data_IF_821357438270
#
_entry.id   IF_821357438270
#
_cell.length_a   1.000
_cell.length_b   1.000
_cell.length_c   1.000
_cell.angle_alpha   90.00
_cell.angle_beta   90.00
_cell.angle_gamma   90.00
#
_symmetry.space_group_name_H-M   'P 1'
#
loop_
_entity.id
_entity.type
_entity.pdbx_description
1 polymer ?
#
# COMPACT_ATOMS: atom_id res chain seq x y z
N UNK A 1 -23.57 9.14 -1.46
CA UNK A 1 -23.44 7.84 -1.56
C UNK A 1 -22.11 8.00 -1.89
N UNK A 2 -21.79 6.37 -1.07
CA UNK A 2 -20.35 6.14 -0.83
C UNK A 2 -19.32 5.69 -2.23
N UNK A 3 -18.09 6.42 -2.68
CA UNK A 3 -17.81 6.31 -3.71
C UNK A 3 -17.45 5.05 -4.07
N UNK A 4 -17.43 4.05 -5.50
CA UNK A 4 -16.42 2.81 -5.27
C UNK A 4 -15.26 3.32 -5.70
N UNK A 5 -13.77 2.07 -4.76
CA UNK A 5 -12.62 2.27 -4.64
C UNK A 5 -12.11 2.52 -5.83
N UNK A 6 -10.80 3.79 -6.36
CA UNK A 6 -10.70 4.13 -7.40
C UNK A 6 -9.74 2.65 -7.91
N UNK A 7 -9.10 2.24 -7.06
CA UNK A 7 -8.22 1.05 -7.10
C UNK A 7 -9.02 -0.05 -7.71
N UNK A 8 -10.30 -0.80 -7.21
CA UNK A 8 -11.20 -1.34 -8.18
C UNK A 8 -11.81 -1.26 -9.13
N UNK A 9 -12.18 0.50 -9.22
CA UNK A 9 -12.80 0.82 -10.43
C UNK A 9 -12.05 0.52 -11.98
N UNK A 10 -10.37 0.60 -11.62
CA UNK A 10 -9.88 0.59 -12.44
C UNK A 10 -9.36 -0.59 -13.18
N UNK A 11 -9.44 -1.71 -11.92
CA UNK A 11 -9.55 -3.22 -12.20
C UNK A 11 -10.85 -3.90 -13.03
N UNK A 12 -11.85 -3.46 -12.60
CA UNK A 12 -12.87 -3.48 -13.11
C UNK A 12 -13.00 -2.86 -14.85
N UNK A 13 -12.73 -1.97 -15.29
CA UNK A 13 -11.89 -0.89 -16.25
C UNK A 13 -11.40 -1.93 -17.02
N UNK A 14 -10.13 -2.01 -16.71
CA UNK A 14 -9.30 -3.21 -17.51
C UNK A 14 -9.56 -4.65 -18.03
N UNK A 15 -10.38 -5.32 -17.05
CA UNK A 15 -10.78 -6.55 -17.19
C UNK A 15 -12.32 -6.20 -18.34
N UNK A 16 -13.21 -5.03 -18.27
CA UNK A 16 -13.83 -5.09 -19.70
C UNK A 16 -13.28 -4.83 -20.64
N UNK A 17 -12.07 -4.30 -21.04
CA UNK A 17 -11.26 -3.36 -22.03
C UNK A 17 -10.81 -5.15 -22.47
N UNK A 18 -10.36 -5.56 -21.69
CA UNK A 18 -9.19 -7.08 -21.99
C UNK A 18 -10.54 -8.44 -22.99
N UNK A 19 -11.81 -8.06 -22.31
CA UNK A 19 -12.60 -8.69 -22.97
C UNK A 19 -13.51 -8.24 -24.15
N UNK A 20 -13.44 -6.74 -24.69
CA UNK A 20 -13.27 -6.39 -25.59
C UNK A 20 -12.16 -6.54 -26.56
N UNK A 21 -11.21 -7.51 -26.27
CA UNK A 21 -10.20 -7.24 -27.10
C UNK A 21 -8.89 -6.47 -27.16
N UNK A 22 -8.82 -5.70 -26.47
CA UNK A 22 -7.93 -4.68 -25.74
C UNK A 22 -6.56 -5.50 -25.13
N UNK A 23 -5.34 -5.06 -25.71
CA UNK A 23 -3.83 -5.25 -24.89
C UNK A 23 -3.76 -4.06 -23.59
N UNK A 24 -4.58 -4.24 -22.30
CA UNK A 24 -4.21 -3.36 -21.77
C UNK A 24 -3.03 -4.04 -20.59
N UNK A 25 -2.07 -3.04 -20.95
CA UNK A 25 -0.96 -2.99 -19.41
C UNK A 25 -1.71 -2.40 -18.54
N UNK A 26 -1.41 -3.09 -17.11
CA UNK A 26 -2.26 -2.84 -16.47
C UNK A 26 -1.25 -2.05 -15.03
N UNK A 27 -1.06 -1.02 -15.03
CA UNK A 27 -0.10 0.03 -13.67
C UNK A 27 -0.92 0.44 -12.51
N UNK A 28 -2.40 0.26 -12.85
CA UNK A 28 -3.25 0.72 -11.48
C UNK A 28 -3.89 0.29 -10.35
N UNK A 29 -3.73 -1.12 -10.80
CA UNK A 29 -3.73 -1.52 -9.54
C UNK A 29 -2.54 -2.32 -8.73
N UNK A 30 -2.92 -2.73 -7.37
CA UNK A 30 -1.84 -2.49 -6.51
C UNK A 30 -2.16 -4.28 -5.80
N UNK A 31 -2.04 -5.07 -6.44
CA UNK A 31 -1.85 -6.44 -6.29
C UNK A 31 -0.44 -6.58 -6.14
N UNK A 32 0.19 -7.70 -5.51
CA UNK A 32 1.55 -8.16 -5.82
C UNK A 32 1.34 -9.31 -6.61
N UNK A 33 2.18 -9.04 -7.78
CA UNK A 33 2.18 -10.38 -9.00
C UNK A 33 2.94 -11.64 -8.99
N UNK A 34 3.47 -11.57 -7.67
CA UNK A 34 4.33 -13.19 -7.67
C UNK A 34 3.92 -14.20 -7.32
N UNK A 35 3.91 -15.55 -7.54
CA UNK A 35 3.59 -16.71 -7.80
C UNK A 35 3.00 -16.69 -6.25
N UNK A 36 2.04 -17.64 -5.62
CA UNK A 36 2.05 -18.47 -4.08
C UNK A 36 3.37 -18.98 -3.61
N UNK A 37 3.52 -18.75 -2.27
CA UNK A 37 5.17 -19.37 -1.72
C UNK A 37 5.06 -20.94 -1.69
N UNK A 38 6.04 -21.65 -2.38
CA UNK A 38 5.70 -23.20 -2.15
C UNK A 38 5.63 -23.57 -0.51
N UNK A 39 4.45 -24.56 -0.52
CA UNK A 39 4.41 -25.20 0.48
C UNK A 39 3.19 -24.37 1.58
N UNK A 40 2.70 -22.85 1.06
CA UNK A 40 1.34 -22.74 1.45
C UNK A 40 0.20 -22.83 0.67
N UNK A 41 0.31 -23.90 -0.50
CA UNK A 41 -0.96 -24.35 -0.85
C UNK A 41 -0.99 -25.72 -0.13
N UNK A 42 -0.02 -26.24 -0.04
CA UNK A 42 0.03 -28.08 0.92
C UNK A 42 -0.80 -27.51 2.23
N UNK A 43 -0.01 -26.53 2.99
CA UNK A 43 -1.11 -26.26 4.02
C UNK A 43 -2.08 -25.56 4.03
N UNK A 44 -2.97 -25.11 2.69
CA UNK A 44 -4.45 -24.75 2.61
C UNK A 44 -4.72 -26.23 2.58
N UNK A 45 -4.70 -27.21 1.66
CA UNK A 45 -5.22 -28.50 1.28
C UNK A 45 -5.02 -28.98 2.46
N UNK A 46 -4.22 -29.15 3.42
CA UNK A 46 -4.11 -30.19 4.83
C UNK A 46 -5.40 -29.18 5.87
N UNK A 47 -5.68 -27.73 5.41
CA UNK A 47 -6.52 -27.49 6.87
C UNK A 47 -7.73 -27.09 5.87
N UNK A 48 -8.18 -27.42 4.91
CA UNK A 48 -9.65 -27.20 3.80
C UNK A 48 -10.62 -27.62 4.98
N UNK A 49 -10.46 -28.50 5.76
CA UNK A 49 -11.49 -29.16 6.28
C UNK A 49 -12.22 -29.00 7.60
N UNK A 50 -11.37 -27.45 8.20
CA UNK A 50 -11.27 -26.91 8.91
C UNK A 50 -12.73 -26.05 8.61
N UNK A 51 -14.07 -26.06 9.38
CA UNK A 51 -15.15 -25.24 8.79
C UNK A 51 -16.01 -24.85 10.01
N UNK A 52 -15.18 -24.70 11.32
CA UNK A 52 -15.52 -24.00 12.15
C UNK A 52 -14.99 -22.78 12.37
N UNK A 53 -16.08 -21.87 13.24
CA UNK A 53 -15.27 -20.25 13.15
C UNK A 53 -14.15 -19.98 14.07
N UNK A 54 -14.53 -20.46 15.20
CA UNK A 54 -12.88 -20.40 15.93
C UNK A 54 -12.99 -19.03 16.45
N UNK A 55 -11.85 -18.71 17.51
CA UNK A 55 -11.97 -17.50 18.03
C UNK A 55 -11.70 -16.09 17.45
N UNK A 56 -12.74 -14.86 17.71
CA UNK A 56 -12.67 -13.80 17.35
C UNK A 56 -11.13 -13.23 17.19
N UNK A 57 -10.85 -12.99 17.56
CA UNK A 57 -9.22 -12.33 17.66
C UNK A 57 -8.13 -13.67 16.87
N UNK A 58 -8.79 -14.60 16.28
CA UNK A 58 -7.77 -15.59 16.40
C UNK A 58 -7.28 -17.07 17.13
N UNK A 59 -7.02 -18.16 16.26
CA UNK A 59 -6.35 -19.44 17.00
C UNK A 59 -5.17 -18.91 17.54
N UNK A 60 -4.83 -20.01 19.09
CA UNK A 60 -3.94 -19.42 19.93
C UNK A 60 -2.31 -19.87 18.83
N UNK A 61 -2.95 -21.01 18.13
CA UNK A 61 -1.59 -21.01 17.56
C UNK A 61 -1.17 -19.86 15.83
N UNK A 62 -2.03 -19.11 15.35
CA UNK A 62 -2.19 -18.29 14.78
C UNK A 62 -1.67 -16.81 15.34
N UNK A 63 -2.62 -16.71 16.70
CA UNK A 63 -1.38 -15.66 17.79
C UNK A 63 -0.32 -15.57 18.02
N UNK A 64 -0.34 -17.03 18.53
CA UNK A 64 1.20 -17.11 18.72
C UNK A 64 2.48 -16.86 17.59
N UNK A 65 2.21 -17.45 16.67
CA UNK A 65 3.07 -17.29 15.64
C UNK A 65 3.01 -15.69 15.30
N UNK A 66 2.05 -14.60 14.68
CA UNK A 66 1.88 -13.78 15.14
C UNK A 66 2.66 -12.71 15.73
N UNK A 67 2.94 -13.01 17.07
CA UNK A 67 3.54 -12.34 18.16
C UNK A 67 4.54 -13.11 18.21
N UNK A 68 5.50 -14.40 17.70
CA UNK A 68 7.15 -14.34 17.42
C UNK A 68 7.42 -13.73 15.95
N UNK A 69 6.64 -13.55 15.31
CA UNK A 69 6.79 -12.71 13.88
C UNK A 69 7.37 -11.30 14.02
N UNK A 70 5.98 -10.60 15.14
CA UNK A 70 6.94 -9.12 15.61
C UNK A 70 8.29 -9.49 16.58
N UNK A 71 8.09 -10.40 17.28
CA UNK A 71 9.53 -10.74 18.57
C UNK A 71 10.73 -10.58 17.66
N UNK A 72 10.54 -11.82 16.74
CA UNK A 72 11.46 -11.67 15.58
C UNK A 72 12.10 -10.72 14.80
N UNK A 73 11.35 -9.63 14.77
CA UNK A 73 11.59 -8.07 14.32
C UNK A 73 11.83 -7.26 14.98
N UNK A 74 12.21 -7.54 16.20
CA UNK A 74 12.38 -6.73 17.25
C UNK A 74 11.36 -6.05 18.10
N UNK A 75 10.41 -6.40 17.91
CA UNK A 75 8.99 -5.51 18.35
C UNK A 75 8.51 -7.07 19.69
N UNK A 76 8.92 -6.93 21.11
CA UNK A 76 8.39 -8.19 21.94
C UNK A 76 6.69 -8.03 21.78
N UNK A 77 5.87 -9.15 21.71
CA UNK A 77 4.65 -9.36 21.58
C UNK A 77 3.96 -10.04 22.47
N UNK A 78 2.92 -9.93 22.54
CA UNK A 78 2.05 -11.28 23.26
C UNK A 78 1.37 -11.95 22.41
N UNK A 79 0.02 -12.93 22.66
CA UNK A 79 -0.38 -13.44 21.58
C UNK A 79 -1.80 -13.05 21.95
N UNK A 80 -1.80 -12.23 23.49
CA UNK A 80 -3.09 -11.31 23.41
C UNK A 80 -3.36 -9.67 23.12
N UNK A 81 -2.05 -9.43 22.47
CA UNK A 81 -1.95 -8.58 21.57
C UNK A 81 -2.36 -8.54 19.88
N UNK A 82 -2.38 -9.50 19.42
CA UNK A 82 -2.88 -9.96 18.47
C UNK A 82 -4.47 -10.20 17.85
N UNK A 83 -4.51 -9.32 16.55
CA UNK A 83 -6.11 -9.50 16.68
C UNK A 83 -5.72 -9.75 14.78
N UNK A 84 -6.79 -11.10 13.86
CA UNK A 84 -6.95 -11.27 12.52
C UNK A 84 -7.90 -10.92 12.12
N UNK A 85 -8.15 -10.51 10.95
CA UNK A 85 -9.42 -10.31 10.33
C UNK A 85 -8.87 -11.06 8.78
N UNK A 86 -9.90 -10.50 7.89
CA UNK A 86 -10.13 -10.97 6.14
C UNK A 86 -9.59 -10.14 5.38
N UNK A 87 -7.95 -9.57 5.47
CA UNK A 87 -7.49 -8.79 5.54
C UNK A 87 -7.00 -7.27 6.43
N UNK A 88 -6.31 -6.44 5.88
CA UNK A 88 -5.65 -5.26 6.65
C UNK A 88 -7.18 -4.09 6.55
N UNK A 89 -8.00 -4.22 5.39
CA UNK A 89 -8.96 -2.92 5.03
C UNK A 89 -10.16 -3.20 6.28
N UNK A 90 -10.90 -4.28 6.81
CA UNK A 90 -11.81 -4.16 7.40
C UNK A 90 -11.15 -3.97 8.98
N UNK A 91 -9.67 -4.70 8.77
CA UNK A 91 -8.92 -3.81 10.56
C UNK A 91 -8.99 -2.50 10.84
N UNK A 92 -8.64 -1.72 9.39
CA UNK A 92 -8.43 -0.51 9.64
C UNK A 92 -9.26 0.04 9.73
N UNK A 93 -10.74 -0.15 9.49
CA UNK A 93 -12.36 0.12 9.42
C UNK A 93 -12.16 0.21 11.13
N UNK A 94 -12.18 -1.34 11.58
CA UNK A 94 -12.09 -1.32 13.34
C UNK A 94 -11.69 -0.50 13.83
N UNK A 95 -10.39 0.11 13.65
CA UNK A 95 -9.27 0.75 14.15
C UNK A 95 -9.96 1.87 14.54
N UNK A 96 -10.01 3.05 13.47
CA UNK A 96 -10.93 4.18 13.24
C UNK A 96 -12.22 4.26 14.13
N UNK A 97 -12.84 3.18 14.08
CA UNK A 97 -14.28 2.96 15.04
C UNK A 97 -13.86 2.70 16.34
N UNK A 98 -12.92 2.03 16.58
CA UNK A 98 -12.47 1.97 18.12
C UNK A 98 -11.70 2.92 18.88
N UNK A 99 -10.57 3.36 17.78
CA UNK A 99 -10.06 5.12 18.73
C UNK A 99 -11.02 5.85 18.58
N UNK A 100 -11.44 6.24 17.38
CA UNK A 100 -12.62 7.43 17.07
C UNK A 100 -11.83 8.91 17.02
N UNK A 101 -12.29 9.55 17.47
CA UNK A 101 -11.93 11.31 16.92
C UNK A 101 -11.92 11.46 15.27
N UNK A 102 -11.04 12.63 15.05
CA UNK A 102 -11.16 12.97 13.38
C UNK A 102 -9.56 11.94 12.84
N UNK A 103 -9.55 11.91 11.76
CA UNK A 103 -8.87 11.17 11.04
C UNK A 103 -6.82 12.30 10.91
N UNK A 104 -6.09 12.36 10.59
CA UNK A 104 -5.24 12.71 10.38
C UNK A 104 -4.54 11.52 9.20
N UNK A 105 -4.71 12.17 7.98
CA UNK A 105 -3.98 11.90 6.65
C UNK A 105 -3.06 12.62 6.00
N UNK A 106 -1.34 12.17 5.75
CA UNK A 106 -1.02 12.27 4.59
C UNK A 106 -1.21 12.40 3.61
N UNK A 107 -1.12 13.20 2.84
CA UNK A 107 -1.58 13.71 1.47
C UNK A 107 -0.11 13.85 0.18
N UNK A 108 -0.18 12.75 -0.62
CA UNK A 108 -0.93 12.02 -1.10
C UNK A 108 -0.90 10.33 0.27
N UNK A 109 -2.12 9.76 0.26
CA UNK A 109 -2.23 8.47 0.97
C UNK A 109 -3.22 7.39 0.35
N UNK A 110 -2.86 6.29 1.08
CA UNK A 110 -3.81 5.16 0.09
C UNK A 110 -5.49 5.34 0.32
N UNK A 111 -6.00 5.26 -0.75
CA UNK A 111 -7.39 5.74 -1.11
C UNK A 111 -8.67 5.47 -0.14
N UNK A 112 -8.46 4.30 0.52
CA UNK A 112 -9.02 4.02 1.46
C UNK A 112 -9.16 4.23 2.86
N UNK A 113 -8.46 4.97 3.47
CA UNK A 113 -8.18 5.54 4.68
C UNK A 113 -9.52 6.87 5.08
N UNK A 114 -9.24 7.71 3.83
CA UNK A 114 -10.54 9.25 3.49
C UNK A 114 -11.87 8.40 3.65
N UNK A 115 -12.11 7.18 2.68
CA UNK A 115 -13.94 6.74 2.55
C UNK A 115 -13.83 6.13 4.09
N UNK A 116 -13.26 5.60 4.52
CA UNK A 116 -13.03 4.43 5.85
C UNK A 116 -13.96 6.06 6.97
N UNK A 117 -12.68 6.53 6.84
CA UNK A 117 -12.90 8.00 7.80
C UNK A 117 -14.22 8.57 7.44
N UNK A 118 -14.99 8.83 6.42
CA UNK A 118 -16.07 9.15 5.63
C UNK A 118 -17.15 8.13 6.20
N UNK A 119 -17.42 6.90 5.97
CA UNK A 119 -17.98 6.21 6.65
C UNK A 119 -17.78 5.90 7.84
N UNK A 120 -17.83 6.38 8.53
CA UNK A 120 -17.63 6.39 10.04
C UNK A 120 -17.85 8.07 10.53
N UNK A 121 -18.64 9.29 9.07
CA UNK A 121 -18.83 10.36 9.74
C UNK A 121 -17.42 11.17 10.30
N UNK A 122 -16.67 10.67 10.14
CA UNK A 122 -15.11 11.64 10.73
C UNK A 122 -14.47 12.73 9.55
N UNK A 123 -14.05 13.68 9.95
CA UNK A 123 -13.64 14.88 9.35
C UNK A 123 -12.08 13.65 9.06
N UNK A 124 -11.37 14.40 8.10
CA UNK A 124 -10.04 13.91 7.78
C UNK A 124 -9.16 15.33 7.46
N UNK A 125 -8.29 15.00 8.54
CA UNK A 125 -7.78 16.23 8.17
C UNK A 125 -5.84 15.97 7.81
N UNK A 126 -5.86 16.41 6.50
CA UNK A 126 -5.22 16.32 5.03
C UNK A 126 -4.00 17.27 5.57
N UNK A 127 -2.53 16.32 5.64
CA UNK A 127 -1.63 16.83 5.96
C UNK A 127 -0.49 17.02 4.65
N UNK A 128 -0.37 18.07 3.76
CA UNK A 128 1.28 17.73 2.67
C UNK A 128 2.29 16.41 3.45
N UNK A 129 2.76 15.79 2.49
CA UNK A 129 4.18 14.92 2.35
C UNK A 129 4.77 15.91 1.65
N UNK A 130 6.26 16.20 2.33
CA UNK A 130 7.33 17.03 1.52
C UNK A 130 7.73 15.82 0.26
N UNK A 131 8.11 16.35 -0.43
CA UNK A 131 8.92 15.71 -1.81
C UNK A 131 9.94 14.76 -1.20
N UNK A 132 10.70 15.30 -0.22
CA UNK A 132 11.66 14.40 0.48
C UNK A 132 11.22 13.36 1.16
N UNK A 133 10.32 13.47 1.38
CA UNK A 133 9.86 12.60 2.75
C UNK A 133 8.88 11.08 2.12
N UNK A 134 9.09 9.76 2.94
CA UNK A 134 8.69 8.83 2.61
C UNK A 134 7.29 8.44 3.11
N UNK A 135 6.22 9.15 2.53
CA UNK A 135 4.73 8.99 2.94
C UNK A 135 4.41 9.49 4.28
N UNK A 136 5.16 10.28 5.14
CA UNK A 136 4.88 10.63 6.35
C UNK A 136 5.00 12.72 6.42
N UNK A 137 4.36 13.34 6.72
CA UNK A 137 4.25 14.62 6.79
C UNK A 137 5.53 15.37 7.93
N UNK A 138 5.76 16.22 7.35
CA UNK A 138 6.48 17.03 8.17
C UNK A 138 6.03 17.35 9.61
N UNK A 139 6.70 17.55 10.44
CA UNK A 139 6.57 17.49 12.04
C UNK A 139 5.27 19.15 12.12
N UNK A 140 6.53 19.76 11.45
CA UNK A 140 5.72 21.53 11.61
C UNK A 140 4.59 21.70 11.01
N UNK A 141 4.38 21.05 9.70
CA UNK A 141 3.29 21.26 8.81
C UNK A 141 2.01 20.67 9.50
N UNK A 142 2.33 18.95 10.34
CA UNK A 142 1.44 18.49 11.30
C UNK A 142 1.05 19.08 12.10
N UNK A 143 1.83 20.01 12.94
CA UNK A 143 1.48 20.61 14.20
C UNK A 143 0.67 21.80 13.84
N UNK A 144 0.90 22.37 12.80
CA UNK A 144 0.17 23.72 12.39
C UNK A 144 -1.38 23.30 11.60
N UNK A 145 -1.38 21.73 10.91
CA UNK A 145 -2.54 21.52 11.04
C UNK A 145 -3.15 21.16 11.94
N UNK A 146 -2.84 20.54 12.88
CA UNK A 146 -3.76 20.05 14.16
C UNK A 146 -4.40 21.09 15.04
N UNK A 147 -3.52 22.24 14.83
CA UNK A 147 -3.92 23.26 16.06
C UNK A 147 -4.97 24.17 15.07
N UNK A 148 -4.70 24.38 13.96
CA UNK A 148 -5.69 24.91 12.91
C UNK A 148 -7.00 24.08 13.10
N UNK A 149 -7.07 22.42 12.81
CA UNK A 149 -8.40 21.88 13.10
C UNK A 149 -8.65 22.14 14.56
N UNK A 150 -8.13 21.71 15.77
CA UNK A 150 -8.71 22.45 16.54
C UNK A 150 -9.07 23.51 16.65
N UNK A 151 -8.56 24.99 16.63
CA UNK A 151 -9.39 25.69 16.65
C UNK A 151 -10.93 25.59 15.68
N UNK A 152 -11.05 25.23 14.57
CA UNK A 152 -12.01 24.92 14.00
C UNK A 152 -12.99 23.89 14.13
N UNK A 153 -13.20 23.57 15.57
CA UNK A 153 -13.94 22.33 16.29
C UNK A 153 -13.77 21.27 15.60
N UNK A 154 -12.47 20.70 15.48
CA UNK A 154 -12.42 19.43 14.90
C UNK A 154 -11.42 18.39 16.26
N UNK A 155 -11.46 17.38 16.53
CA UNK A 155 -11.02 16.49 17.55
C UNK A 155 -10.08 15.22 17.15
N UNK A 156 -9.17 15.96 16.51
CA UNK A 156 -8.33 15.00 16.16
C UNK A 156 -7.76 13.63 17.13
N UNK A 157 -8.50 12.63 17.13
CA UNK A 157 -7.78 11.06 17.45
C UNK A 157 -6.61 9.88 16.76
N UNK A 158 -6.49 10.15 16.03
CA UNK A 158 -5.85 9.34 15.30
C UNK A 158 -4.90 9.65 13.84
N UNK A 159 -3.75 9.22 14.21
CA UNK A 159 -2.97 10.00 12.93
C UNK A 159 -2.43 8.04 11.85
N UNK A 160 -2.53 8.38 10.44
CA UNK A 160 -2.81 6.96 9.94
C UNK A 160 -0.91 7.09 9.01
N UNK A 161 -0.34 6.13 9.07
CA UNK A 161 1.27 6.46 8.53
C UNK A 161 1.06 4.70 7.77
N UNK A 162 1.42 5.03 6.60
CA UNK A 162 1.80 3.59 5.69
C UNK A 162 3.29 3.87 5.54
N UNK A 163 4.11 2.51 6.23
CA UNK A 163 5.23 2.85 6.62
C UNK A 163 6.03 1.45 5.99
N UNK A 164 6.33 1.22 4.80
CA UNK A 164 6.87 1.74 3.56
C UNK A 164 5.57 2.48 2.58
N UNK A 165 5.36 3.46 2.29
CA UNK A 165 4.32 3.91 1.70
C UNK A 165 3.80 3.71 0.60
N UNK A 166 2.40 3.94 0.27
CA UNK A 166 1.46 3.65 -0.72
C UNK A 166 0.75 4.82 -0.95
N UNK A 167 0.87 6.18 -1.61
CA UNK A 167 1.61 5.55 -3.25
C UNK A 167 2.83 5.71 -3.86
N UNK A 168 3.70 6.31 -2.85
CA UNK A 168 4.94 6.75 -3.48
C UNK A 168 5.99 5.46 -3.38
N UNK A 169 5.98 4.58 -2.87
CA UNK A 169 6.66 3.17 -2.87
C UNK A 169 8.25 4.05 -1.81
N UNK A 170 8.19 4.95 -1.49
CA UNK A 170 9.07 5.35 -0.25
C UNK A 170 8.95 5.34 1.02
N UNK A 171 10.61 4.75 1.54
CA UNK A 171 10.62 5.05 2.77
C UNK A 171 10.98 6.02 4.02
N UNK A 172 10.66 6.76 4.84
CA UNK A 172 10.47 7.73 5.91
C UNK A 172 12.00 7.50 6.36
N UNK A 173 12.32 8.71 6.69
CA UNK A 173 13.79 8.60 7.19
C UNK A 173 13.48 8.32 8.58
N UNK A 174 14.46 7.87 9.64
CA UNK A 174 13.91 7.10 10.85
C UNK A 174 14.08 8.86 11.75
N UNK A 175 14.99 10.01 12.46
CA UNK A 175 14.61 11.26 12.53
C UNK A 175 13.37 11.44 11.78
N UNK A 176 12.63 11.58 10.83
CA UNK A 176 11.43 12.21 10.47
C UNK A 176 10.18 11.41 10.96
N UNK A 177 10.18 10.06 11.47
CA UNK A 177 9.32 9.12 11.98
C UNK A 177 9.37 9.63 13.72
N UNK A 178 10.19 9.71 14.19
CA UNK A 178 10.93 10.27 15.37
C UNK A 178 9.95 11.48 15.52
N UNK A 179 9.93 12.68 14.71
CA UNK A 179 9.59 13.77 15.31
C UNK A 179 8.20 13.86 14.61
N UNK A 180 7.92 12.93 13.77
CA UNK A 180 6.30 13.32 13.63
C UNK A 180 6.10 12.80 15.18
N UNK A 181 6.17 11.26 15.55
CA UNK A 181 5.56 10.58 16.65
C UNK A 181 5.50 11.25 17.87
N UNK A 182 6.21 12.48 18.08
CA UNK A 182 6.52 13.30 19.12
C UNK A 182 5.47 14.88 18.83
N UNK A 183 5.04 14.73 17.77
CA UNK A 183 3.77 15.72 17.39
C UNK A 183 2.46 15.13 17.62
N UNK A 184 2.68 13.74 17.31
CA UNK A 184 1.62 12.99 17.56
C UNK A 184 1.39 12.69 19.16
N UNK A 185 2.37 12.36 20.05
CA UNK A 185 1.70 12.43 21.44
C UNK A 185 1.89 13.61 22.29
N UNK A 186 2.06 14.69 21.55
CA UNK A 186 1.88 16.00 22.12
C UNK A 186 0.60 16.42 22.02
N UNK A 187 -0.32 15.68 21.21
CA UNK A 187 -1.72 16.03 20.58
C UNK A 187 -2.21 15.04 21.39
N UNK A 188 -2.03 13.69 21.97
CA UNK A 188 -2.43 12.96 22.17
C UNK A 188 -3.39 11.86 21.14
N UNK A 189 -2.94 12.08 20.16
CA UNK A 189 -2.96 11.05 19.00
C UNK A 189 -2.76 9.28 19.32
N UNK A 190 -3.35 8.59 19.04
CA UNK A 190 -2.84 7.32 18.42
C UNK A 190 -2.55 7.29 17.09
N UNK A 191 -1.51 6.63 16.80
CA UNK A 191 -0.81 6.22 15.35
C UNK A 191 -0.90 4.53 14.79
N UNK A 192 -1.88 4.74 13.86
CA UNK A 192 -2.26 3.31 13.16
C UNK A 192 -0.67 3.66 12.55
N UNK A 193 -0.22 2.47 12.09
CA UNK A 193 1.22 2.07 11.53
C UNK A 193 1.17 1.20 10.78
N UNK A 194 0.54 1.43 9.09
CA UNK A 194 0.27 0.58 8.11
C UNK A 194 1.60 -0.09 7.65
N UNK A 195 2.18 -0.96 8.11
CA UNK A 195 3.49 -1.93 7.52
C UNK A 195 3.43 -3.04 6.88
N UNK A 196 2.16 -2.98 5.99
CA UNK A 196 1.83 -3.98 5.08
C UNK A 196 3.11 -4.08 3.48
N UNK A 197 3.96 -3.36 3.62
CA UNK A 197 5.32 -3.78 2.64
C UNK A 197 6.26 -3.39 3.40
N UNK A 198 6.28 -3.25 4.89
CA UNK A 198 7.48 -3.60 5.65
C UNK A 198 8.82 -4.64 5.05
N UNK A 199 7.82 -5.94 5.14
CA UNK A 199 9.25 -6.64 4.56
C UNK A 199 9.20 -6.73 2.78
N UNK A 200 8.63 -5.59 2.15
CA UNK A 200 9.29 -5.57 0.50
C UNK A 200 10.18 -3.97 1.03
N UNK A 201 10.68 -3.46 1.77
CA UNK A 201 11.65 -2.86 1.72
C UNK A 201 12.75 -2.86 0.94
N UNK A 202 13.50 -1.85 0.02
CA UNK A 202 14.17 -2.67 -0.76
C UNK A 202 16.06 -2.63 -0.47
N UNK A 203 15.95 -1.78 0.74
CA UNK A 203 17.16 -1.14 1.20
C UNK A 203 17.29 -1.57 2.69
N UNK A 204 16.83 -2.94 2.88
CA UNK A 204 17.00 -2.72 4.64
C UNK A 204 15.70 -2.67 5.87
N UNK A 205 15.86 -2.25 7.22
CA UNK A 205 14.67 -2.34 8.16
C UNK A 205 13.82 -1.18 7.72
N UNK A 206 12.87 -0.93 7.81
CA UNK A 206 12.20 0.65 7.73
C UNK A 206 12.00 0.75 9.61
N UNK A 207 12.07 1.95 9.97
CA UNK A 207 11.69 2.52 10.96
C UNK A 207 10.16 2.42 11.42
N UNK A 208 9.80 1.92 12.59
CA UNK A 208 8.31 2.12 12.61
C UNK A 208 8.13 2.73 13.66
N UNK A 209 6.86 3.74 13.88
CA UNK A 209 6.33 4.37 14.30
C UNK A 209 6.03 3.79 16.30
N UNK A 210 5.91 2.68 15.84
CA UNK A 210 6.07 2.14 17.34
C UNK A 210 7.76 2.10 18.27
N UNK A 211 8.40 2.45 17.17
CA UNK A 211 9.82 2.74 18.43
C UNK A 211 10.06 4.17 18.88
N UNK A 212 9.18 5.08 18.39
CA UNK A 212 9.15 5.92 19.20
C UNK A 212 7.80 6.64 20.27
N UNK A 213 7.17 5.71 19.78
CA UNK A 213 5.39 6.13 20.23
C UNK A 213 4.56 4.51 20.42
N UNK A 214 5.48 3.87 21.20
CA UNK A 214 5.14 1.80 21.36
C UNK A 214 3.51 1.88 22.35
N UNK A 215 3.21 3.04 23.24
CA UNK A 215 2.36 2.72 24.04
C UNK A 215 0.65 3.23 23.17
N UNK A 216 1.60 4.43 21.88
CA UNK A 216 0.12 4.33 21.49
C UNK A 216 -0.17 4.37 19.86
N UNK A 217 0.66 3.15 19.46
CA UNK A 217 0.72 3.14 18.47
C UNK A 217 0.21 1.49 18.35
N UNK A 218 -0.65 1.48 17.12
CA UNK A 218 -1.02 -0.03 16.60
C UNK A 218 -0.36 -0.23 15.56
N UNK A 219 -0.19 -1.54 15.31
CA UNK A 219 0.74 -2.00 13.69
C UNK A 219 -0.22 -2.42 13.24
N UNK A 220 -0.50 -2.48 11.59
CA UNK A 220 -1.68 -2.94 10.72
C UNK A 220 -0.74 -3.69 9.98
N UNK A 221 -0.64 -4.92 9.29
CA UNK A 221 -0.07 -5.81 8.62
C UNK A 221 -1.14 -6.80 7.99
N UNK A 222 -0.48 -7.94 7.08
CA UNK A 222 -1.03 -8.72 6.37
C UNK A 222 0.04 -9.89 5.23
N UNK A 223 -0.38 -10.75 4.78
CA UNK A 223 0.05 -11.51 3.65
C UNK A 223 0.03 -11.29 1.86
N UNK A 224 -0.93 -9.98 2.25
CA UNK A 224 -1.71 -9.61 0.82
C UNK A 224 -0.52 -9.25 0.13
N UNK A 225 0.65 -8.40 0.56
CA UNK A 225 1.56 -7.91 -0.76
C UNK A 225 3.11 -8.82 -0.42
N UNK A 226 3.80 -9.50 0.77
CA UNK A 226 4.92 -10.01 0.98
C UNK A 226 5.02 -11.08 0.51
N UNK A 227 3.63 -12.11 0.07
CA UNK A 227 3.22 -13.15 -0.07
C UNK A 227 2.08 -13.10 -1.01
N UNK A 228 1.90 -11.93 -1.72
CA UNK A 228 0.93 -12.01 -2.50
C UNK A 228 -0.42 -13.00 -2.38
N UNK A 229 -0.84 -13.26 -1.37
CA UNK A 229 -1.75 -13.32 -1.22
C UNK A 229 -3.07 -12.62 -0.31
N UNK A 230 -3.47 -11.70 -1.62
CA UNK A 230 -4.14 -10.88 -1.99
C UNK A 230 -5.78 -11.64 -1.82
N UNK A 231 -6.05 -12.46 -2.28
CA UNK A 231 -6.66 -13.30 -2.76
C UNK A 231 -7.54 -14.00 -1.53
N UNK A 232 -6.73 -14.20 -0.20
CA UNK A 232 -6.82 -15.15 0.22
C UNK A 232 -7.00 -14.42 1.51
N UNK A 233 -7.33 -13.24 2.02
CA UNK A 233 -7.81 -12.37 2.82
C UNK A 233 -7.11 -12.48 4.29
N UNK A 234 -5.58 -12.46 4.36
CA UNK A 234 -5.15 -12.23 5.59
C UNK A 234 -4.68 -11.13 6.42
N UNK A 235 -4.84 -10.66 7.47
CA UNK A 235 -4.41 -9.16 7.58
C UNK A 235 -4.47 -9.71 9.47
N UNK A 236 -3.87 -9.07 9.66
CA UNK A 236 -3.53 -8.97 11.26
C UNK A 236 -3.01 -7.29 11.73
N UNK A 237 -3.13 -7.05 13.03
CA UNK A 237 -2.97 -5.90 14.11
C UNK A 237 -1.93 -6.62 15.13
N UNK A 238 -1.51 -5.67 15.68
CA UNK A 238 -0.63 -5.61 17.56
C UNK A 238 -1.05 -4.30 17.47
N UNK A 239 -1.94 -4.41 18.78
CA UNK A 239 -2.12 -3.39 19.74
C UNK A 239 -0.86 -3.18 20.52
N UNK A 240 -0.85 -2.20 21.27
CA UNK A 240 -0.05 -1.77 22.29
C UNK A 240 0.04 -2.50 24.01
N UNK A 241 1.08 -2.84 24.16
CA UNK A 241 1.05 -3.15 25.72
C UNK A 241 0.54 -2.39 26.32
N UNK A 242 0.00 -2.39 27.63
CA UNK A 242 -0.43 -1.56 29.07
C UNK A 242 -2.18 -1.44 29.02
N UNK A 243 -2.57 -0.72 29.54
CA UNK A 243 -4.17 -0.19 29.89
C UNK A 243 -4.71 0.55 28.65
N UNK A 244 -4.33 1.54 27.83
CA UNK A 244 -4.55 1.80 26.88
C UNK A 244 -5.12 0.26 25.72
N UNK A 245 -3.68 -0.39 25.40
CA UNK A 245 -3.87 -1.46 24.26
C UNK A 245 -4.81 -2.79 24.50
N UNK A 246 -4.99 -2.70 26.32
CA UNK A 246 -5.45 -4.03 26.65
C UNK A 246 -7.21 -3.10 26.08
N UNK A 247 -7.18 -2.26 26.41
CA UNK A 247 -8.71 -1.76 26.48
C UNK A 247 -8.87 -1.23 24.24
N UNK A 248 -8.32 -1.12 23.63
CA UNK A 248 -8.09 -1.38 22.46
C UNK A 248 -8.59 -2.56 21.86
N UNK A 249 -7.86 -3.36 22.74
CA UNK A 249 -8.08 -4.92 21.65
C UNK A 249 -9.23 -5.47 22.29
N UNK A 250 -9.73 -4.95 23.46
CA UNK A 250 -11.22 -5.26 23.88
C UNK A 250 -12.06 -4.67 22.53
N UNK A 251 -11.96 -3.04 22.23
CA UNK A 251 -13.29 -3.09 21.77
C UNK A 251 -13.25 -3.32 20.20
N UNK A 252 -11.88 -3.78 19.69
CA UNK A 252 -11.11 -4.27 18.58
C UNK A 252 -12.08 -5.44 18.26
N UNK A 253 -11.96 -6.25 19.77
CA UNK A 253 -12.51 -7.62 19.33
C UNK A 253 -13.74 -7.82 19.64
N UNK A 254 -15.13 -6.69 20.29
CA UNK A 254 -16.28 -6.21 20.21
C UNK A 254 -16.47 -5.90 18.68
N UNK A 255 -15.45 -5.21 18.07
CA UNK A 255 -15.95 -4.64 16.68
C UNK A 255 -16.02 -5.97 15.44
N UNK A 256 -14.71 -6.75 15.78
CA UNK A 256 -14.70 -7.85 15.07
C UNK A 256 -15.82 -8.77 14.92
N UNK A 257 -16.01 -9.07 16.24
CA UNK A 257 -17.66 -9.93 16.49
C UNK A 257 -18.48 -10.03 15.44
N UNK A 258 -18.82 -8.53 15.53
CA UNK A 258 -20.17 -7.82 14.80
C UNK A 258 -20.12 -7.55 13.17
N UNK A 259 -18.75 -7.85 12.76
CA UNK A 259 -18.78 -7.32 11.17
C UNK A 259 -18.29 -8.46 10.34
N UNK A 260 -16.78 -8.95 11.22
CA UNK A 260 -16.41 -10.17 10.23
C UNK A 260 -16.42 -12.05 11.23
N UNK A 261 -16.74 -11.83 12.61
CA UNK A 261 -16.84 -12.80 13.34
C UNK A 261 -15.16 -13.26 13.86
N UNK A 262 -14.63 -14.38 12.69
CA UNK A 262 -13.13 -14.43 12.88
C UNK A 262 -12.62 -14.79 11.57
N UNK A 263 -11.30 -14.50 11.57
CA UNK A 263 -10.72 -15.03 9.88
C UNK A 263 -10.92 -16.72 9.78
N UNK A 264 -10.97 -16.63 8.17
CA UNK A 264 -11.19 -18.12 7.85
C UNK A 264 -10.08 -19.42 8.88
N UNK A 265 -10.76 -20.30 9.06
CA UNK A 265 -9.87 -21.42 9.97
C UNK A 265 -9.28 -22.00 8.76
N UNK A 266 -9.14 -21.74 7.34
CA UNK A 266 -7.69 -22.82 6.75
C UNK A 266 -6.83 -21.69 6.80
N UNK A 267 -7.37 -20.09 6.77
CA UNK A 267 -6.40 -19.30 6.72
C UNK A 267 -5.56 -19.12 7.52
N UNK A 268 -6.35 -19.33 9.18
CA UNK A 268 -5.66 -19.38 10.19
C UNK A 268 -4.10 -20.06 10.50
N UNK A 269 -4.41 -21.39 9.80
CA UNK A 269 -3.84 -22.24 9.81
C UNK A 269 -2.12 -22.02 8.43
N UNK A 270 -2.80 -21.06 7.45
CA UNK A 270 -1.89 -20.51 6.34
C UNK A 270 -0.63 -19.19 7.27
N UNK A 271 -1.38 -18.85 8.25
CA UNK A 271 -0.96 -17.47 8.77
C UNK A 271 -0.05 -18.08 10.07
N UNK A 272 -0.76 -19.39 10.60
CA UNK A 272 0.44 -19.56 11.44
C UNK A 272 1.60 -20.15 10.88
N UNK A 273 1.62 -20.82 9.64
CA UNK A 273 2.68 -21.45 8.97
C UNK A 273 3.62 -20.24 8.64
N UNK A 274 3.17 -19.41 7.60
CA UNK A 274 4.05 -18.10 6.64
C UNK A 274 4.33 -17.23 8.26
N UNK A 275 3.92 -17.25 8.90
CA UNK A 275 4.34 -16.09 10.60
C UNK A 275 5.38 -16.88 11.05
N UNK A 276 5.70 -18.14 11.13
CA UNK A 276 6.46 -19.07 12.43
C UNK A 276 8.35 -18.76 11.27
N UNK A 277 7.82 -17.94 10.44
CA UNK A 277 9.23 -17.46 9.19
C UNK A 277 9.92 -18.61 8.91
N UNK A 278 9.43 -20.34 8.06
CA UNK A 278 9.86 -21.02 7.60
C UNK A 278 10.74 -21.04 6.29
N UNK A 279 11.77 -21.54 6.10
CA UNK A 279 13.01 -20.88 5.30
C UNK A 279 12.41 -20.63 3.37
N UNK A 280 11.73 -21.46 3.49
CA UNK A 280 11.02 -21.23 2.16
C UNK A 280 10.61 -20.27 1.73
N UNK A 281 9.53 -19.59 2.86
CA UNK A 281 8.71 -18.39 2.73
C UNK A 281 9.61 -17.19 3.23
N UNK A 282 10.93 -17.40 3.54
CA UNK A 282 11.86 -16.24 3.91
C UNK A 282 12.07 -15.87 2.79
N UNK A 283 12.67 -16.81 1.73
CA UNK A 283 13.61 -17.19 0.82
C UNK A 283 12.65 -16.39 -0.61
N UNK A 284 11.40 -17.00 -0.18
CA UNK A 284 10.27 -16.36 -1.27
C UNK A 284 9.88 -15.01 -1.27
N UNK A 285 10.19 -14.29 0.18
CA UNK A 285 9.69 -13.22 0.43
C UNK A 285 11.06 -11.90 -0.27
N UNK A 286 12.51 -12.84 0.09
CA UNK A 286 13.30 -12.23 -0.12
C UNK A 286 13.63 -12.20 -1.72
N UNK A 287 12.97 -12.92 -2.95
CA UNK A 287 12.87 -13.11 -4.15
C UNK A 287 12.08 -12.03 -4.29
N UNK A 288 10.52 -11.89 -4.52
CA UNK A 288 9.82 -11.34 -4.80
C UNK A 288 10.18 -9.44 -4.30
N UNK A 289 11.05 -9.33 -3.07
CA UNK A 289 11.78 -7.76 -3.09
C UNK A 289 12.21 -7.79 -4.35
N UNK A 290 13.54 -8.58 -4.37
CA UNK A 290 14.46 -8.24 -5.45
C UNK A 290 13.82 -7.99 -6.92
N UNK A 291 12.68 -8.65 -7.35
CA UNK A 291 12.27 -9.01 -8.47
C UNK A 291 11.34 -7.48 -8.46
N UNK A 292 10.61 -6.79 -7.40
CA UNK A 292 9.62 -5.92 -7.41
C UNK A 292 10.71 -4.63 -7.51
N UNK A 293 12.16 -4.58 -6.76
CA UNK A 293 12.98 -3.41 -6.77
C UNK A 293 13.81 -3.52 -8.12
N UNK A 294 13.94 -4.60 -8.54
CA UNK A 294 14.40 -4.24 -9.85
C UNK A 294 13.16 -3.80 -11.35
N UNK A 295 12.12 -4.33 -10.90
CA UNK A 295 11.38 -3.63 -12.01
C UNK A 295 10.78 -2.06 -12.42
N UNK A 296 10.65 -1.97 -10.21
CA UNK A 296 10.01 -0.82 -10.06
C UNK A 296 11.48 0.33 -10.60
N UNK A 297 12.90 0.32 -10.73
CA UNK A 297 14.11 0.56 -11.37
C UNK A 297 13.97 0.92 -12.37
N UNK A 298 13.45 -0.04 -13.10
CA UNK A 298 13.24 -0.19 -14.47
C UNK A 298 12.67 0.76 -15.16
N UNK A 299 10.96 0.75 -14.49
CA UNK A 299 9.74 1.96 -14.54
C UNK A 299 10.32 3.31 -14.06
N UNK A 300 10.99 3.62 -12.93
CA UNK A 300 11.39 4.33 -12.68
C UNK A 300 12.58 5.37 -13.79
N UNK A 301 13.09 4.75 -14.12
CA UNK A 301 14.17 5.09 -15.40
C UNK A 301 13.38 5.41 -16.84
N UNK A 302 12.57 4.80 -17.08
CA UNK A 302 11.56 5.61 -18.31
C UNK A 302 11.02 6.67 -17.68
N UNK A 303 10.29 6.76 -16.72
CA UNK A 303 9.71 8.16 -16.43
C UNK A 303 10.53 9.36 -16.28
N UNK A 304 11.64 8.66 -15.85
CA UNK A 304 12.73 9.88 -15.85
C UNK A 304 13.33 10.57 -16.99
N UNK A 305 13.36 9.74 -17.75
CA UNK A 305 13.74 9.70 -19.28
C UNK A 305 12.56 10.56 -20.43
N UNK A 306 11.39 9.95 -19.54
CA UNK A 306 10.27 10.76 -20.38
C UNK A 306 10.07 12.36 -19.26
N UNK A 307 10.58 12.83 -19.06
CA UNK A 307 10.59 14.39 -17.70
C UNK A 307 9.50 14.38 -17.20
N UNK A 308 9.76 13.31 -16.16
CA UNK A 308 8.72 13.71 -15.27
C UNK A 308 9.79 13.61 -14.27
N UNK A 309 9.31 14.07 -12.88
CA UNK A 309 10.03 14.18 -11.85
C UNK A 309 9.53 13.01 -10.80
N UNK A 310 10.31 12.34 -10.02
CA UNK A 310 9.70 10.90 -9.77
C UNK A 310 11.12 10.27 -8.71
N UNK A 311 10.59 10.24 -7.36
CA UNK A 311 11.29 9.63 -6.18
C UNK A 311 11.86 7.98 -6.68
N UNK A 312 13.06 7.93 -6.13
CA UNK A 312 13.54 6.33 -6.70
C UNK A 312 12.80 5.71 -5.89
N UNK A 313 12.34 4.39 -5.99
CA UNK A 313 11.19 3.31 -5.66
C UNK A 313 12.44 2.71 -4.27
N UNK A 314 12.03 2.86 -2.89
CA UNK A 314 12.05 2.00 -1.81
C UNK A 314 12.12 1.18 -0.84
N UNK A 315 11.09 0.87 -1.74
CA UNK A 315 9.77 -0.22 -0.91
C UNK A 315 8.88 -0.44 -2.02
N UNK A 316 8.70 -2.05 -2.05
CA UNK A 316 7.27 -2.28 -2.79
C UNK A 316 7.72 -2.22 -4.16
N UNK A 317 6.27 -2.33 -4.80
CA UNK A 317 6.40 -1.60 -6.13
C UNK A 317 5.87 -0.78 -6.61
N UNK A 318 5.26 0.85 -6.23
CA UNK A 318 4.80 1.65 -6.21
C UNK A 318 5.78 2.87 -6.85
N UNK A 319 5.34 3.57 -7.90
CA UNK A 319 6.02 4.73 -8.44
C UNK A 319 4.97 6.02 -8.56
N UNK A 320 5.37 7.27 -7.72
CA UNK A 320 4.61 8.24 -7.39
C UNK A 320 5.25 9.40 -8.73
N UNK A 321 5.08 9.04 -10.18
CA UNK A 321 5.84 10.17 -10.68
C UNK A 321 4.47 11.89 -11.05
N UNK A 322 5.23 12.66 -10.78
CA UNK A 322 4.86 14.03 -11.60
C UNK A 322 5.39 14.43 -12.78
N UNK A 323 4.30 15.04 -13.39
CA UNK A 323 4.38 14.98 -14.99
C UNK A 323 4.30 17.00 -15.19
N UNK A 324 4.30 17.28 -13.81
CA UNK A 324 4.48 19.69 -14.42
C UNK A 324 5.73 20.04 -14.91
N UNK A 325 6.49 18.88 -15.30
CA UNK A 325 7.59 19.71 -15.68
C UNK A 325 6.86 19.94 -17.23
N UNK A 326 5.99 18.57 -17.44
CA UNK A 326 5.44 18.62 -19.26
C UNK A 326 4.31 19.59 -19.44
N UNK A 327 3.56 20.51 -18.41
CA UNK A 327 2.44 20.67 -18.39
C UNK A 327 2.22 21.77 -19.28
N UNK A 328 2.96 22.18 -20.30
CA UNK A 328 2.32 23.29 -21.48
C UNK A 328 2.17 22.21 -22.35
N UNK A 329 3.23 21.30 -22.90
CA UNK A 329 2.97 20.49 -23.89
C UNK A 329 1.83 19.40 -23.71
N UNK A 330 1.60 19.10 -22.60
CA UNK A 330 0.66 18.07 -22.10
C UNK A 330 -0.63 19.09 -22.53
N UNK A 331 -0.46 20.35 -21.60
CA UNK A 331 -1.98 21.41 -21.79
C UNK A 331 -2.19 21.44 -23.86
N UNK A 332 -1.33 21.74 -24.24
CA UNK A 332 -1.64 21.65 -25.93
C UNK A 332 -2.13 20.30 -26.33
N UNK A 333 -2.33 19.06 -25.82
CA UNK A 333 -3.09 18.09 -25.82
C UNK A 333 -4.24 17.79 -25.42
N UNK A 334 -4.71 18.72 -24.78
CA UNK A 334 -6.00 18.77 -23.71
C UNK A 334 -5.92 18.27 -22.61
N UNK A 335 -4.63 17.98 -21.81
CA UNK A 335 -4.42 16.85 -20.62
C UNK A 335 -4.24 18.49 -19.35
N UNK A 336 -5.11 18.67 -18.68
CA UNK A 336 -4.49 19.54 -17.62
C UNK A 336 -4.79 19.11 -16.61
N UNK A 337 -5.08 17.86 -15.74
CA UNK A 337 -5.00 17.56 -15.01
C UNK A 337 -4.45 15.70 -14.54
N UNK A 338 -4.11 15.52 -13.86
CA UNK A 338 -3.93 13.95 -13.61
C UNK A 338 -4.54 13.11 -13.95
N UNK A 339 -6.35 12.92 -13.97
CA UNK A 339 -7.25 12.62 -14.18
C UNK A 339 -7.26 12.27 -15.96
N UNK A 340 -7.44 13.61 -16.32
CA UNK A 340 -6.99 13.68 -18.07
C UNK A 340 -5.66 12.87 -18.31
N UNK A 341 -4.37 12.60 -17.64
CA UNK A 341 -3.25 11.83 -17.80
C UNK A 341 -3.85 10.56 -17.99
N UNK A 342 -4.29 10.46 -16.90
CA UNK A 342 -4.53 9.01 -17.15
C UNK A 342 -5.63 8.53 -17.50
N UNK A 343 -6.89 9.24 -18.59
CA UNK A 343 -7.35 8.48 -19.13
C UNK A 343 -6.77 8.81 -20.56
N UNK A 344 -5.65 9.53 -21.13
CA UNK A 344 -5.21 9.81 -22.32
C UNK A 344 -3.72 8.53 -22.75
N UNK A 345 -3.25 8.10 -20.91
CA UNK A 345 -2.80 6.78 -20.84
C UNK A 345 -3.22 5.38 -21.88
N UNK A 346 -4.19 5.56 -20.96
CA UNK A 346 -5.34 4.51 -21.25
C UNK A 346 -6.38 4.09 -22.30
N UNK A 347 -7.18 5.34 -22.96
CA UNK A 347 -7.47 5.53 -24.24
C UNK A 347 -6.67 5.76 -25.65
N UNK A 348 -5.91 6.37 -25.77
CA UNK A 348 -4.48 6.48 -26.47
C UNK A 348 -3.59 5.01 -26.57
N UNK A 349 -3.21 4.45 -25.35
CA UNK A 349 -2.07 3.65 -25.32
C UNK A 349 -2.32 2.22 -24.78
N UNK A 350 -3.58 1.95 -24.71
CA UNK A 350 -4.09 1.37 -23.30
C UNK A 350 -2.89 0.84 -22.21
N UNK A 351 -2.76 1.86 -21.47
CA UNK A 351 -1.97 2.11 -20.23
C UNK A 351 -2.89 2.56 -18.93
N UNK A 352 -3.22 1.11 -18.31
CA UNK A 352 -4.21 1.66 -17.21
C UNK A 352 -3.18 2.28 -16.13
N UNK A 353 -3.44 3.31 -15.32
CA UNK A 353 -2.64 4.06 -13.98
C UNK A 353 -4.48 4.98 -13.12
N UNK A 354 -3.42 4.76 -11.76
CA UNK A 354 -4.03 6.30 -11.23
C UNK A 354 -3.95 6.94 -10.94
N UNK A 355 -4.46 8.45 -11.62
CA UNK A 355 -4.57 9.72 -10.97
C UNK A 355 -4.00 10.00 -9.59
N UNK A 356 -3.26 10.85 -9.37
CA UNK A 356 -2.76 11.63 -7.70
C UNK A 356 -4.40 12.08 -7.42
N UNK A 357 -5.05 12.50 -8.02
CA UNK A 357 -6.44 12.99 -6.91
C UNK A 357 -6.90 11.84 -6.29
N UNK A 358 -6.90 10.55 -6.94
CA UNK A 358 -7.76 9.98 -6.19
C UNK A 358 -6.81 9.26 -4.86
N UNK A 359 -5.44 9.73 -4.35
CA UNK A 359 -4.85 9.67 -3.33
C UNK A 359 -4.82 10.75 -2.30
N UNK A 360 -5.96 11.95 -2.80
CA UNK A 360 -5.77 13.31 -2.24
C UNK A 360 -4.97 14.42 -2.63
N UNK A 361 -4.01 14.17 -3.67
CA UNK A 361 -3.71 15.30 -4.36
C UNK A 361 -4.44 16.05 -5.35
N UNK A 362 -4.12 17.51 -5.71
CA UNK A 362 -5.08 18.79 -6.09
C UNK A 362 -5.13 17.83 -7.52
N UNK A 363 -6.58 18.19 -8.04
CA UNK A 363 -6.53 17.67 -9.26
C UNK A 363 -5.81 17.91 -10.28
N UNK A 364 -5.67 19.50 -10.17
CA UNK A 364 -4.36 20.24 -11.44
C UNK A 364 -3.14 19.36 -11.24
N UNK A 365 -2.90 18.83 -10.44
CA UNK A 365 -1.57 18.35 -10.01
C UNK A 365 -1.65 17.17 -11.14
N UNK A 366 -0.36 17.29 -11.89
CA UNK A 366 -0.18 15.99 -12.93
C UNK A 366 0.79 15.14 -12.95
N UNK A 367 -0.08 14.16 -11.50
CA UNK A 367 0.45 12.89 -10.78
C UNK A 367 -0.19 11.94 -10.89
N UNK A 368 0.39 10.36 -11.36
CA UNK A 368 -0.17 9.10 -11.19
C UNK A 368 0.33 8.58 -10.43
N UNK A 369 -0.33 7.37 -9.93
CA UNK A 369 0.78 6.22 -9.39
C UNK A 369 0.46 5.23 -9.98
N UNK A 370 1.87 4.76 -10.04
CA UNK A 370 2.02 3.22 -10.92
C UNK A 370 2.22 2.40 -10.22
N UNK A 371 2.17 1.23 -10.10
CA UNK A 371 2.31 -0.55 -9.44
C UNK A 371 2.47 -1.24 -10.65
N UNK A 372 3.98 -1.46 -10.56
CA UNK A 372 4.55 -2.17 -11.42
C UNK A 372 4.81 -4.00 -11.21
N UNK A 373 4.01 -4.01 -10.01
CA UNK A 373 3.90 -6.05 -9.90
C UNK A 373 2.87 -6.83 -11.40
N UNK A 374 2.72 -6.02 -11.98
CA UNK A 374 1.53 -6.93 -12.68
C UNK A 374 2.12 -7.24 -14.01
N UNK A 375 3.14 -6.14 -13.79
CA UNK A 375 4.21 -6.94 -15.37
C UNK A 375 4.90 -7.98 -15.25
N UNK A 376 5.32 -8.77 -14.03
CA UNK A 376 6.08 -9.78 -14.10
C UNK A 376 5.18 -10.99 -15.16
N UNK A 377 4.12 -11.30 -15.11
CA UNK A 377 3.24 -12.22 -16.03
C UNK A 377 2.20 -12.45 -16.24
N UNK A 378 1.47 -12.90 -17.28
CA UNK A 378 -0.35 -13.41 -17.21
C UNK A 378 -0.38 -14.88 -16.81
N UNK A 379 0.82 -15.66 -16.82
CA UNK A 379 0.61 -16.95 -16.16
C UNK A 379 1.23 -17.36 -14.79
N UNK A 380 0.95 -18.38 -13.85
CA UNK A 380 2.19 -18.59 -12.87
C UNK A 380 3.32 -18.94 -13.30
N UNK A 381 3.69 -19.63 -14.23
CA UNK A 381 4.95 -20.06 -14.76
C UNK A 381 5.37 -18.80 -15.31
N UNK A 382 4.78 -18.04 -16.52
CA UNK A 382 5.29 -16.91 -15.84
C UNK A 382 6.05 -15.59 -14.97
N UNK A 383 4.79 -15.96 -14.50
CA UNK A 383 5.54 -15.22 -12.80
C UNK A 383 6.60 -15.75 -11.86
N UNK A 384 6.57 -17.28 -12.08
CA UNK A 384 7.95 -18.00 -11.63
C UNK A 384 8.82 -18.25 -12.04
N UNK A 385 9.02 -17.76 -13.34
CA UNK A 385 10.09 -17.14 -14.16
C UNK A 385 10.69 -16.06 -13.93
N UNK A 386 9.49 -15.14 -13.91
CA UNK A 386 10.19 -13.80 -13.59
C UNK A 386 10.55 -13.39 -12.10
N UNK A 387 10.74 -14.67 -10.85
CA UNK A 387 10.47 -14.05 -9.57
C UNK A 387 12.20 -15.28 -9.82
N UNK A 388 12.48 -15.44 -10.36
CA UNK A 388 13.89 -16.44 -10.13
C UNK A 388 14.68 -16.10 -11.26
N UNK A 389 14.75 -15.13 -12.18
CA UNK A 389 15.43 -14.83 -13.48
C UNK A 389 16.25 -13.27 -12.34
N UNK A 390 17.35 -13.62 -12.98
CA UNK A 390 19.12 -12.35 -12.91
C UNK A 390 18.04 -11.12 -13.53
N UNK A 391 17.90 -11.49 -14.36
CA UNK A 391 17.47 -10.33 -15.33
C UNK A 391 16.43 -10.19 -15.86
N UNK A 392 15.04 -9.80 -14.98
CA UNK A 392 13.36 -9.93 -15.06
C UNK A 392 12.73 -9.21 -16.74
N UNK A 393 13.92 -7.75 -16.50
CA UNK A 393 13.27 -7.27 -17.50
C UNK A 393 13.69 -7.31 -18.61
N UNK A 394 14.67 -8.53 -18.74
CA UNK A 394 15.03 -9.05 -20.12
C UNK A 394 13.92 -10.04 -21.05
N UNK A 395 13.11 -10.93 -20.18
CA UNK A 395 12.36 -11.55 -20.43
C UNK A 395 11.26 -11.30 -21.55
N UNK A 396 10.93 -12.29 -22.19
CA UNK A 396 10.03 -12.05 -24.10
C UNK A 396 9.07 -11.40 -23.67
N UNK A 397 7.98 -11.24 -22.28
CA UNK A 397 6.79 -10.58 -22.03
C UNK A 397 7.02 -9.95 -20.87
N UNK A 398 8.04 -9.16 -20.32
CA UNK A 398 8.21 -8.00 -19.87
C UNK A 398 9.07 -7.00 -20.81
N UNK A 399 10.07 -6.88 -21.36
CA UNK A 399 10.70 -6.60 -22.40
C UNK A 399 9.68 -4.96 -23.25
N UNK A 400 8.79 -6.13 -24.34
CA UNK A 400 8.62 -5.29 -25.27
C UNK A 400 6.95 -4.39 -24.15
N UNK A 401 6.55 -4.66 -22.95
CA UNK A 401 5.86 -3.94 -22.53
C UNK A 401 6.85 -2.78 -21.98
N UNK A 402 7.68 -2.89 -21.16
CA UNK A 402 8.85 -1.68 -20.97
C UNK A 402 9.28 -0.62 -22.29
N UNK A 403 9.38 -1.71 -23.24
CA UNK A 403 9.55 -0.69 -24.73
C UNK A 403 8.12 0.11 -24.90
N UNK A 404 6.87 -0.71 -24.73
CA UNK A 404 5.73 0.10 -25.13
C UNK A 404 5.68 1.27 -23.74
N UNK A 405 5.79 1.09 -23.09
CA UNK A 405 5.47 2.35 -21.76
C UNK A 405 6.46 3.22 -21.97
N UNK A 406 7.72 3.27 -22.23
CA UNK A 406 8.80 4.09 -22.97
C UNK A 406 8.50 4.77 -24.17
N UNK A 407 7.27 4.39 -25.22
CA UNK A 407 7.36 5.06 -26.33
C UNK A 407 5.83 5.65 -25.90
N UNK A 408 4.65 5.63 -25.48
CA UNK A 408 3.71 5.80 -24.37
C UNK A 408 3.97 6.97 -23.73
N UNK A 409 4.72 7.13 -22.80
CA UNK A 409 5.26 8.66 -22.31
C UNK A 409 6.15 9.42 -23.14
N UNK A 410 7.27 9.30 -23.77
CA UNK A 410 7.61 9.98 -24.82
C UNK A 410 6.96 10.79 -25.93
N UNK A 411 5.53 9.90 -26.02
CA UNK A 411 4.65 10.60 -26.87
C UNK A 411 4.24 11.83 -26.54
N UNK A 412 3.53 11.45 -24.87
CA UNK A 412 2.60 12.03 -24.47
C UNK A 412 3.57 13.82 -23.67
N UNK A 413 4.51 13.45 -23.80
CA UNK A 413 5.77 14.60 -23.05
C UNK A 413 6.48 15.40 -24.26
N UNK A 414 6.72 14.46 -25.39
CA UNK A 414 7.10 15.44 -26.71
C UNK A 414 6.96 16.58 -27.34
N UNK A 415 7.30 17.43 -27.16
CA UNK A 415 7.12 18.60 -27.92
C UNK A 415 7.09 18.44 -29.07
N UNK A 416 5.40 18.45 -29.73
CA UNK A 416 5.54 18.57 -31.25
C UNK A 416 5.56 19.60 -31.98
N UNK A 417 6.48 20.56 -31.17
CA UNK A 417 6.54 21.99 -32.49
C UNK A 417 7.43 21.64 -33.02
N UNK A 418 8.76 20.86 -32.68
CA UNK A 418 9.99 20.63 -33.38
C UNK A 418 10.44 19.82 -34.60
N UNK A 419 9.03 19.22 -35.35
CA UNK A 419 9.71 19.22 -36.67
C UNK A 419 10.42 20.33 -37.66
N UNK A 420 10.78 20.49 -37.88
CA UNK A 420 11.32 21.35 -38.90
C UNK A 420 11.01 20.54 -40.24
N UNK A 421 10.20 21.41 -40.80
CA UNK A 421 9.54 20.94 -42.36
C UNK A 421 11.12 21.20 -43.03
N UNK A 422 11.12 19.66 -43.74
CA UNK A 422 11.88 19.02 -44.72
C UNK A 422 11.11 18.91 -46.04
#
# INVERSE_FOLDING_TARGET
MTPHSATLAIDEAVHARREAGHDVLHLGFGEAGVPVAPGLAEVLADAHLRNGYGPVAGSSRARAAAAGWFTRRGLPTEPGQILFAPGSKPLLFALLAAIGGDVVLPCPSWVSYAAQAALLGRRVISVPIPAEAGGIPDPEPLEQALRQAGADGARPGVLVLTVPDNPTGTVAPAEQVEAVCAVADRHGLAVISDEIYAELSHRGTVCSPVQHLGERTVVTTGLSKSLALGGWRIGFARTPAGRWGRHLQQELTGVASEIWSSLAAPMQAVAAHALSDPPEVTAHIAAARRLHARLATEVHTRLLAAGAQCRPPQAGFYLYPDFGPAREVLRAQGITTGTDLATALLDRHDIATLPGSAFGAPDTALTLRLATSLLYGATPRQRHMALTAEEPQALPWIAPVLTRLSAALVELTADRHHHPHR
#
